data_IF_760406410782
#
_entry.id   IF_760406410782
#
_cell.length_a   1.000
_cell.length_b   1.000
_cell.length_c   1.000
_cell.angle_alpha   90.00
_cell.angle_beta   90.00
_cell.angle_gamma   90.00
#
_symmetry.space_group_name_H-M   'P 1'
#
loop_
_entity.id
_entity.type
_entity.pdbx_description
1 polymer ?
#
# COMPACT_ATOMS: atom_id res chain seq x y z
N UNK A 1 -9.43 6.47 4.26
CA UNK A 1 -8.98 6.96 5.62
C UNK A 1 -7.29 6.39 5.99
N UNK A 2 -6.73 6.96 6.44
CA UNK A 2 -5.30 6.56 7.48
C UNK A 2 -5.35 7.44 8.41
N UNK A 3 -4.90 6.39 9.80
CA UNK A 3 -4.90 6.71 11.06
C UNK A 3 -3.55 6.65 11.24
N UNK A 4 -2.58 7.01 11.93
CA UNK A 4 -1.42 7.23 12.20
C UNK A 4 -1.24 7.37 13.33
N UNK A 5 -0.46 6.59 14.27
CA UNK A 5 -0.04 6.34 15.63
C UNK A 5 0.92 7.06 16.28
N UNK A 6 1.00 7.45 17.29
CA UNK A 6 2.14 7.77 17.74
C UNK A 6 3.51 6.91 17.95
N UNK A 7 4.60 7.51 18.02
CA UNK A 7 5.75 6.49 18.10
C UNK A 7 5.47 5.69 19.37
N UNK A 8 5.81 4.22 18.85
CA UNK A 8 6.18 3.57 20.60
C UNK A 8 4.85 3.53 20.76
N UNK A 9 3.49 3.50 20.41
CA UNK A 9 2.26 2.48 20.48
C UNK A 9 2.53 1.35 20.38
N UNK A 10 1.68 0.67 21.82
CA UNK A 10 1.52 -0.72 22.20
C UNK A 10 0.45 -1.46 21.49
N UNK A 11 0.43 -2.38 21.91
CA UNK A 11 -0.51 -3.89 20.62
C UNK A 11 -1.82 -3.09 21.13
N UNK A 12 -2.38 -2.92 22.77
CA UNK A 12 -3.13 -2.62 23.13
C UNK A 12 -3.84 -1.00 22.37
N UNK A 13 -3.04 -0.22 22.41
CA UNK A 13 -3.27 0.78 21.60
C UNK A 13 -4.01 0.79 20.18
N UNK A 14 -3.14 -0.11 19.51
CA UNK A 14 -3.40 -0.32 18.14
C UNK A 14 -4.76 -1.11 18.38
N UNK A 15 -4.68 -2.08 19.17
CA UNK A 15 -6.43 -2.94 18.79
C UNK A 15 -7.08 -2.25 19.60
N UNK A 16 -7.05 -1.70 20.33
CA UNK A 16 -8.36 -0.18 20.72
C UNK A 16 -8.89 0.63 19.50
N UNK A 17 -7.64 0.99 18.57
CA UNK A 17 -8.59 1.70 17.71
C UNK A 17 -8.65 1.16 16.14
N UNK A 18 -8.12 -0.32 16.25
CA UNK A 18 -8.87 -1.04 15.10
C UNK A 18 -10.13 -1.16 15.45
N UNK A 19 -10.45 -0.98 16.68
CA UNK A 19 -12.08 -2.18 17.24
C UNK A 19 -12.57 -0.53 17.17
N UNK A 20 -12.24 0.59 17.64
CA UNK A 20 -12.74 1.79 16.94
C UNK A 20 -13.44 2.19 15.73
N UNK A 21 -12.17 1.89 14.57
CA UNK A 21 -12.75 1.77 13.03
C UNK A 21 -14.02 0.93 12.59
N UNK A 22 -13.59 -0.17 13.31
CA UNK A 22 -14.64 -1.81 12.91
C UNK A 22 -16.35 -1.63 13.33
N UNK A 23 -16.01 -1.06 14.51
CA UNK A 23 -17.48 -0.08 15.34
C UNK A 23 -17.92 0.65 14.07
N UNK A 24 -17.76 1.68 13.23
CA UNK A 24 -17.86 2.47 12.18
C UNK A 24 -18.30 1.57 11.34
N UNK A 25 -17.99 0.30 11.01
CA UNK A 25 -18.28 -0.36 9.56
C UNK A 25 -17.18 -0.73 8.79
N UNK A 26 -16.04 0.08 9.25
CA UNK A 26 -14.83 -0.08 8.57
C UNK A 26 -13.85 -1.31 8.31
N UNK A 27 -13.60 -1.81 7.37
CA UNK A 27 -11.72 -2.76 7.32
C UNK A 27 -11.13 -2.23 7.94
N UNK A 28 -9.73 -2.95 8.06
CA UNK A 28 -8.33 -2.18 8.59
C UNK A 28 -7.56 -2.83 8.14
N UNK A 29 -6.65 -2.65 7.76
CA UNK A 29 -5.51 -2.85 7.46
C UNK A 29 -4.10 -2.05 8.20
N UNK A 30 -3.66 -2.86 8.70
CA UNK A 30 -2.67 -2.37 9.99
C UNK A 30 -1.57 -2.89 9.47
N UNK A 31 -0.57 -1.16 9.14
CA UNK A 31 1.01 -1.77 9.42
C UNK A 31 1.92 -1.11 10.45
N UNK A 32 2.47 -1.75 11.17
CA UNK A 32 3.34 -1.90 12.03
C UNK A 32 5.11 -1.31 11.44
N UNK A 33 5.55 -0.40 11.33
CA UNK A 33 6.87 0.02 11.18
C UNK A 33 7.76 -0.14 12.47
N UNK A 34 8.68 0.39 12.08
CA UNK A 34 9.99 0.39 13.35
C UNK A 34 9.88 1.66 14.07
N UNK A 35 9.61 2.84 13.28
CA UNK A 35 9.20 3.87 14.06
C UNK A 35 7.61 4.59 14.54
N UNK A 36 6.55 3.83 13.32
CA UNK A 36 5.13 4.25 13.66
C UNK A 36 4.58 3.10 13.27
N UNK A 37 2.85 3.14 13.69
CA UNK A 37 2.24 2.15 13.32
C UNK A 37 1.14 3.17 12.66
N UNK A 38 0.30 2.19 11.75
CA UNK A 38 -0.60 2.73 10.33
C UNK A 38 -2.09 2.30 10.62
N UNK A 39 -2.96 2.51 10.61
CA UNK A 39 -3.68 1.84 10.69
C UNK A 39 -5.16 2.71 9.40
N UNK A 40 -4.93 1.74 8.22
CA UNK A 40 -5.38 1.89 6.89
C UNK A 40 -6.98 1.97 7.69
N UNK A 41 -7.96 2.88 6.58
CA UNK A 41 -9.52 2.20 6.89
C UNK A 41 -9.86 1.73 5.62
N UNK A 42 -10.66 0.86 5.33
CA UNK A 42 -10.98 -0.02 4.06
C UNK A 42 -12.29 0.40 4.63
N UNK A 43 -12.99 0.66 3.17
CA UNK A 43 -14.15 1.08 2.76
C UNK A 43 -15.43 2.27 2.50
N UNK A 44 -15.99 2.80 2.99
CA UNK A 44 -16.42 4.26 2.88
C UNK A 44 -16.44 4.90 3.82
N UNK A 45 -15.63 6.00 3.97
CA UNK A 45 -14.46 6.62 4.64
C UNK A 45 -15.14 8.33 4.79
N UNK A 46 -16.44 8.10 3.77
CA UNK A 46 -16.70 9.71 3.47
C UNK A 46 -17.87 10.00 4.49
N UNK A 47 -18.53 9.56 5.64
CA UNK A 47 -19.40 9.18 6.67
C UNK A 47 -18.44 9.33 8.23
N UNK A 48 -17.64 9.30 8.19
CA UNK A 48 -16.66 9.06 9.04
C UNK A 48 -16.33 10.66 9.49
N UNK A 49 -16.37 11.27 10.62
CA UNK A 49 -15.78 12.35 10.76
C UNK A 49 -14.57 12.16 11.69
N UNK A 50 -13.21 12.25 11.24
CA UNK A 50 -11.84 12.08 11.16
C UNK A 50 -11.29 12.23 12.78
N UNK A 51 -12.77 13.39 13.33
CA UNK A 51 -11.78 13.83 14.93
C UNK A 51 -12.35 12.85 15.81
N UNK A 52 -13.13 12.18 15.54
CA UNK A 52 -13.48 10.91 15.90
C UNK A 52 -12.29 9.74 16.69
N UNK A 53 -11.81 9.94 16.29
CA UNK A 53 -10.55 8.83 15.88
C UNK A 53 -9.16 9.68 16.85
N UNK A 54 -8.92 11.67 16.80
CA UNK A 54 -7.85 12.13 16.89
C UNK A 54 -8.14 12.35 18.44
N UNK A 55 -9.78 12.08 19.40
CA UNK A 55 -9.17 12.11 20.89
C UNK A 55 -8.58 10.96 21.59
N UNK A 56 -8.04 9.35 20.68
CA UNK A 56 -7.56 8.53 21.64
C UNK A 56 -6.28 9.40 22.10
N UNK A 57 -5.54 8.80 22.52
CA UNK A 57 -4.39 9.84 23.07
C UNK A 57 -3.35 9.24 22.36
N UNK A 58 -3.32 7.55 21.76
CA UNK A 58 -2.44 6.95 20.99
C UNK A 58 -2.35 7.87 19.25
N UNK A 59 -3.33 8.57 19.01
CA UNK A 59 -3.36 8.71 17.72
C UNK A 59 -2.40 9.97 17.51
N UNK A 60 -1.84 9.95 16.59
CA UNK A 60 -0.85 10.77 15.93
C UNK A 60 -1.76 11.71 15.51
N UNK A 61 -2.11 11.18 14.14
CA UNK A 61 -3.16 12.52 13.25
C UNK A 61 -3.37 11.39 12.40
N UNK A 62 -5.19 12.01 11.63
CA UNK A 62 -6.27 11.43 10.74
C UNK A 62 -5.65 12.13 9.65
N UNK A 63 -5.27 10.98 8.54
CA UNK A 63 -5.46 11.76 7.16
C UNK A 63 -6.84 11.29 6.41
N UNK A 64 -7.60 12.17 5.65
CA UNK A 64 -7.93 11.59 4.26
C UNK A 64 -7.44 11.27 2.95
N UNK A 65 -7.23 10.21 2.76
CA UNK A 65 -6.32 9.83 1.52
C UNK A 65 -7.84 9.91 0.05
N UNK A 66 -7.40 11.39 -0.33
CA UNK A 66 -8.27 11.31 -1.87
C UNK A 66 -7.68 10.82 -2.73
N UNK A 67 -6.66 10.12 -2.93
CA UNK A 67 -5.82 9.68 -4.43
C UNK A 67 -6.98 7.77 -4.65
N UNK A 68 -6.75 8.17 -5.82
CA UNK A 68 -7.49 6.68 -6.33
C UNK A 68 -6.87 5.42 -5.92
N UNK A 69 -5.41 5.81 -5.53
CA UNK A 69 -3.94 4.79 -5.40
C UNK A 69 -3.69 4.29 -4.23
N UNK A 70 -4.67 4.51 -2.93
CA UNK A 70 -4.44 4.75 -1.47
C UNK A 70 -3.53 3.27 -1.25
N UNK A 71 -3.58 2.15 -1.68
CA UNK A 71 -2.84 1.07 -1.35
C UNK A 71 -1.00 0.78 -1.85
N UNK A 72 -1.07 1.71 -2.96
CA UNK A 72 0.25 2.17 -3.41
C UNK A 72 0.88 3.07 -3.16
N UNK A 73 -0.14 4.17 -2.37
CA UNK A 73 0.87 5.33 -1.80
C UNK A 73 1.97 5.08 -0.89
N UNK A 74 2.93 5.82 -1.10
CA UNK A 74 4.38 5.35 -0.07
C UNK A 74 3.51 5.97 1.55
N UNK A 75 2.85 6.69 1.78
CA UNK A 75 2.38 6.98 3.20
C UNK A 75 1.43 5.66 4.01
N UNK A 76 0.85 4.63 3.05
CA UNK A 76 0.17 3.46 3.39
C UNK A 76 1.45 2.35 3.02
N UNK A 77 2.39 2.21 2.39
CA UNK A 77 3.10 1.46 2.21
C UNK A 77 4.38 1.92 1.93
N UNK A 78 5.20 2.29 3.28
CA UNK A 78 6.22 3.18 3.24
C UNK A 78 7.72 1.91 3.06
N UNK A 79 7.80 0.86 2.89
CA UNK A 79 8.62 0.04 1.90
C UNK A 79 8.83 -0.33 0.85
N UNK A 80 9.74 -0.45 0.04
CA UNK A 80 9.66 -0.60 -1.48
C UNK A 80 9.19 -1.98 -1.55
N UNK A 81 8.12 -2.21 -2.65
CA UNK A 81 7.98 -3.56 -2.98
C UNK A 81 8.89 -4.14 -3.95
N UNK A 82 9.41 -5.15 -3.66
CA UNK A 82 10.26 -6.24 -4.64
C UNK A 82 9.08 -7.44 -5.09
N UNK A 83 9.04 -7.50 -6.48
CA UNK A 83 8.23 -8.21 -7.04
C UNK A 83 8.94 -9.43 -7.99
N UNK A 84 9.13 -10.67 -7.85
CA UNK A 84 9.62 -11.76 -8.40
C UNK A 84 8.73 -12.07 -9.63
N UNK A 85 9.44 -12.25 -10.56
CA UNK A 85 9.26 -12.69 -11.93
C UNK A 85 9.64 -13.86 -12.13
N UNK A 86 9.44 -15.16 -11.84
CA UNK A 86 10.35 -16.61 -12.35
C UNK A 86 11.76 -16.06 -12.04
N UNK A 87 12.38 -15.40 -10.82
CA UNK A 87 13.70 -15.74 -10.17
C UNK A 87 14.42 -14.35 -10.85
N UNK A 88 13.49 -13.38 -11.15
CA UNK A 88 14.06 -11.79 -11.27
C UNK A 88 13.46 -10.79 -10.71
N UNK A 89 14.41 -10.33 -10.04
CA UNK A 89 13.42 -9.54 -9.21
C UNK A 89 13.15 -8.05 -9.67
N UNK A 90 12.11 -7.39 -9.15
CA UNK A 90 11.90 -5.91 -9.91
C UNK A 90 11.52 -5.02 -8.47
N UNK A 91 12.24 -3.66 -8.12
CA UNK A 91 11.92 -2.83 -7.26
C UNK A 91 13.05 -3.06 -6.42
N UNK A 92 12.99 -2.20 -5.20
CA UNK A 92 13.86 -2.29 -3.71
C UNK A 92 15.26 -2.74 -4.27
N UNK A 93 15.56 -1.30 -5.37
CA UNK A 93 16.57 -1.06 -5.69
C UNK A 93 17.66 -2.36 -6.92
N UNK A 94 16.31 -2.92 -7.23
CA UNK A 94 16.48 -3.98 -8.71
C UNK A 94 16.12 -3.42 -9.94
N UNK A 95 17.28 -3.16 -11.10
CA UNK A 95 17.01 -3.05 -11.91
C UNK A 95 16.32 -3.65 -12.98
N UNK A 96 14.85 -3.99 -13.04
CA UNK A 96 14.11 -4.72 -14.50
C UNK A 96 14.13 -4.14 -15.89
N UNK A 97 14.60 -4.57 -16.49
CA UNK A 97 14.86 -4.05 -17.70
C UNK A 97 13.24 -5.27 -18.90
N UNK A 98 12.40 -4.42 -18.85
CA UNK A 98 11.11 -4.73 -20.02
C UNK A 98 11.05 -3.97 -21.16
N UNK A 99 11.33 -4.92 -22.17
CA UNK A 99 11.13 -4.70 -23.58
C UNK A 99 10.58 -6.06 -24.54
N UNK A 100 9.66 -4.77 -25.40
CA UNK A 100 8.49 -6.07 -26.57
C UNK A 100 8.03 -4.78 -27.42
N UNK A 101 7.40 -4.97 -28.25
CA UNK A 101 6.64 -4.23 -28.98
C UNK A 101 5.53 -3.37 -28.57
N UNK A 102 5.20 -1.62 -29.36
CA UNK A 102 4.49 -1.01 -28.60
C UNK A 102 2.93 -1.76 -28.60
N UNK A 103 2.61 -2.80 -29.95
CA UNK A 103 1.28 -3.52 -29.83
C UNK A 103 1.42 -4.64 -30.07
N UNK A 104 0.60 -5.41 -29.92
CA UNK A 104 0.60 -7.08 -30.22
C UNK A 104 -0.65 -6.89 -30.97
N UNK A 105 0.24 -7.77 -32.23
CA UNK A 105 -0.61 -7.16 -33.75
C UNK A 105 -0.96 -9.03 -34.13
N UNK A 106 0.18 -10.04 -33.48
CA UNK A 106 0.27 -11.68 -33.76
C UNK A 106 1.25 -11.87 -32.92
N UNK A 107 0.75 -13.33 -32.61
CA UNK A 107 1.51 -14.54 -31.80
C UNK A 107 2.81 -14.45 -32.78
N UNK A 108 2.60 -14.28 -33.98
CA UNK A 108 4.52 -14.33 -34.42
C UNK A 108 5.29 -13.53 -34.30
N UNK A 109 4.69 -12.11 -34.38
CA UNK A 109 5.56 -10.84 -34.07
C UNK A 109 6.10 -11.00 -32.66
N UNK A 110 4.96 -11.25 -32.22
CA UNK A 110 5.61 -11.07 -30.44
C UNK A 110 6.48 -12.29 -30.04
N UNK A 111 6.66 -13.82 -30.67
CA UNK A 111 7.59 -14.30 -30.62
C UNK A 111 8.94 -14.13 -31.27
N UNK A 112 9.36 -13.13 -32.47
CA UNK A 112 10.38 -12.83 -32.87
C UNK A 112 10.70 -12.13 -32.42
N UNK A 113 9.79 -10.77 -31.72
CA UNK A 113 10.27 -9.98 -31.01
C UNK A 113 11.38 -10.61 -29.67
N UNK A 114 10.22 -11.36 -29.16
CA UNK A 114 10.72 -11.66 -27.80
C UNK A 114 12.24 -12.91 -27.44
N UNK A 115 12.18 -13.44 -29.08
CA UNK A 115 13.43 -14.26 -29.13
C UNK A 115 14.52 -12.89 -29.27
N UNK A 116 14.42 -12.21 -29.77
CA UNK A 116 15.53 -11.04 -30.18
C UNK A 116 15.88 -10.42 -29.09
N UNK A 117 14.94 -10.04 -28.33
CA UNK A 117 15.02 -9.56 -26.63
C UNK A 117 15.91 -10.36 -25.84
N UNK A 118 15.33 -11.67 -25.96
CA UNK A 118 16.26 -12.63 -24.99
C UNK A 118 17.92 -12.93 -25.58
N UNK A 119 18.00 -12.95 -27.07
CA UNK A 119 19.59 -12.58 -27.38
C UNK A 119 20.65 -11.68 -27.13
N UNK A 120 19.96 -10.23 -26.71
CA UNK A 120 20.45 -9.23 -26.67
C UNK A 120 21.08 -8.94 -25.37
#
# INVERSE_FOLDING_TARGET
>A
MIIVLKPRAKQDDITRVEQMVKRKGLDTHIVVGSEMTIIGCIGDTTQVDPKLFEVDSAVDKVMHVQEPYKLANRAFHPEDSVIDVSGVKIGGGHLGLIAGPCSVESVDQVMEIAKAVKAS
#
